data_IF_317666666060
#
_entry.id   IF_317666666060
#
_cell.length_a   1.000
_cell.length_b   1.000
_cell.length_c   1.000
_cell.angle_alpha   90.00
_cell.angle_beta   90.00
_cell.angle_gamma   90.00
#
_symmetry.space_group_name_H-M   'P 1'
#
loop_
_entity.id
_entity.type
_entity.pdbx_description
1 polymer ?
#
# COMPACT_ATOMS: atom_id res chain seq x y z
N UNK A 1 15.01 -1.27 -7.32
CA UNK A 1 14.38 -0.51 -6.04
C UNK A 1 13.86 1.34 -7.12
N UNK A 2 12.65 1.18 -7.89
CA UNK A 2 12.73 1.55 -8.67
C UNK A 2 11.93 2.36 -8.18
N UNK A 3 12.38 3.40 -7.35
CA UNK A 3 12.31 4.81 -6.93
C UNK A 3 13.43 5.23 -6.70
N UNK A 4 14.76 4.56 -6.79
CA UNK A 4 16.09 4.96 -7.56
C UNK A 4 15.53 5.51 -8.62
N UNK A 5 15.30 4.62 -10.07
CA UNK A 5 15.29 4.69 -11.13
C UNK A 5 14.13 6.03 -11.62
N UNK A 6 13.27 6.22 -10.43
CA UNK A 6 12.34 7.57 -11.04
C UNK A 6 13.05 8.73 -10.68
N UNK A 7 14.12 8.93 -9.82
CA UNK A 7 14.69 9.96 -8.84
C UNK A 7 15.69 10.21 -9.93
N UNK A 8 16.69 9.45 -10.31
CA UNK A 8 17.47 9.48 -11.10
C UNK A 8 16.77 10.11 -12.67
N UNK A 9 15.82 9.47 -13.08
CA UNK A 9 14.94 9.87 -14.24
C UNK A 9 14.70 11.22 -14.32
N UNK A 10 14.23 12.14 -12.68
CA UNK A 10 13.71 13.37 -12.69
C UNK A 10 14.86 14.16 -12.64
N UNK A 11 15.86 13.58 -12.23
CA UNK A 11 16.96 14.77 -11.70
C UNK A 11 17.51 15.03 -13.40
N UNK A 12 17.92 13.92 -14.09
CA UNK A 12 18.15 13.69 -15.52
C UNK A 12 17.39 14.68 -16.45
N UNK A 13 16.21 14.42 -16.05
CA UNK A 13 15.11 15.74 -17.00
C UNK A 13 15.68 16.98 -16.92
N UNK A 14 15.92 17.10 -15.62
CA UNK A 14 16.47 18.59 -15.13
C UNK A 14 17.68 19.04 -15.63
N UNK A 15 18.92 18.23 -15.35
CA UNK A 15 20.14 18.42 -15.92
C UNK A 15 20.24 18.60 -17.27
N UNK A 16 19.61 18.06 -18.44
CA UNK A 16 19.27 18.06 -19.56
C UNK A 16 19.28 19.94 -19.76
N UNK A 17 21.47 19.64 -20.75
CA UNK A 17 21.43 20.40 -21.11
C UNK A 17 22.29 21.72 -20.09
N UNK A 18 21.93 21.53 -18.78
CA UNK A 18 23.06 22.27 -17.67
C UNK A 18 24.04 21.93 -17.38
N UNK A 19 25.47 22.39 -17.29
CA UNK A 19 26.48 22.25 -17.00
C UNK A 19 26.41 22.84 -15.25
N UNK A 20 25.79 23.81 -14.99
CA UNK A 20 25.88 24.29 -13.39
C UNK A 20 24.62 24.33 -12.81
N UNK A 21 24.05 24.26 -11.88
CA UNK A 21 23.04 24.17 -11.20
C UNK A 21 22.85 25.54 -10.21
N UNK A 22 22.07 26.42 -10.07
CA UNK A 22 21.61 27.44 -9.46
C UNK A 22 20.84 27.27 -8.34
N UNK A 23 20.26 27.72 -7.13
CA UNK A 23 19.09 27.75 -6.41
C UNK A 23 17.85 28.12 -7.76
N UNK A 24 18.48 29.38 -8.12
CA UNK A 24 17.41 30.05 -8.77
C UNK A 24 16.97 29.15 -9.76
N UNK A 25 17.30 28.08 -10.49
CA UNK A 25 17.16 27.58 -11.54
C UNK A 25 16.30 26.42 -11.09
N UNK A 26 16.38 25.62 -10.05
CA UNK A 26 15.81 25.10 -9.62
C UNK A 26 14.34 25.37 -9.32
N UNK A 27 14.30 27.06 -8.60
CA UNK A 27 13.13 27.07 -8.37
C UNK A 27 12.26 28.03 -9.12
N UNK A 28 12.65 28.28 -10.29
CA UNK A 28 12.11 28.05 -11.49
C UNK A 28 11.38 26.84 -12.69
N UNK A 29 11.99 26.06 -11.94
CA UNK A 29 11.78 24.42 -12.72
C UNK A 29 10.58 23.86 -11.63
N UNK A 30 10.73 24.00 -10.38
CA UNK A 30 9.78 23.85 -10.01
C UNK A 30 8.44 24.71 -9.95
N UNK A 31 8.55 25.82 -9.92
CA UNK A 31 7.54 27.12 -10.24
C UNK A 31 6.83 26.30 -11.30
N UNK A 32 7.33 26.17 -12.49
CA UNK A 32 6.92 25.60 -13.74
C UNK A 32 6.07 24.18 -13.39
N UNK A 33 6.44 23.26 -12.80
CA UNK A 33 5.85 22.00 -12.36
C UNK A 33 4.78 22.17 -11.88
N UNK A 34 4.70 23.38 -10.89
CA UNK A 34 3.61 23.30 -10.04
C UNK A 34 2.70 24.01 -10.71
N UNK A 35 2.46 24.24 -11.87
CA UNK A 35 2.11 25.14 -12.82
C UNK A 35 0.96 23.94 -13.50
N UNK A 36 1.31 22.97 -14.12
CA UNK A 36 1.26 21.68 -15.44
C UNK A 36 1.30 20.84 -14.48
N UNK A 37 1.79 19.49 -13.41
CA UNK A 37 1.70 18.94 -12.59
C UNK A 37 0.85 19.20 -11.65
N UNK A 38 0.80 17.43 -11.53
CA UNK A 38 -0.15 17.94 -9.95
C UNK A 38 0.79 17.57 -8.68
N UNK A 39 0.21 17.89 -7.11
CA UNK A 39 0.67 18.19 -5.90
C UNK A 39 1.76 17.08 -5.60
N UNK A 40 1.39 15.71 -5.96
CA UNK A 40 2.31 14.57 -5.57
C UNK A 40 3.41 14.36 -6.47
N UNK A 41 3.12 14.93 -8.00
CA UNK A 41 4.43 14.82 -8.74
C UNK A 41 5.21 15.52 -8.63
N UNK A 42 4.78 16.78 -8.18
CA UNK A 42 6.24 18.10 -8.03
C UNK A 42 6.53 17.55 -6.33
N UNK A 43 5.72 17.09 -5.65
CA UNK A 43 6.39 16.37 -4.30
C UNK A 43 7.63 15.32 -4.70
N UNK A 44 7.70 14.44 -5.47
CA UNK A 44 8.38 13.72 -6.03
C UNK A 44 9.36 14.18 -6.61
N UNK A 45 9.70 15.21 -7.06
CA UNK A 45 10.50 15.90 -7.85
C UNK A 45 11.26 16.49 -6.56
N UNK A 46 10.87 17.20 -5.98
CA UNK A 46 11.30 17.55 -4.69
C UNK A 46 11.80 16.74 -3.90
N UNK A 47 11.65 15.37 -3.95
CA UNK A 47 12.80 14.51 -2.91
C UNK A 47 13.49 14.10 -4.07
N UNK A 48 13.37 14.13 -5.24
CA UNK A 48 14.43 13.53 -5.93
C UNK A 48 15.50 14.68 -5.88
N UNK A 49 15.42 15.80 -5.44
CA UNK A 49 16.10 16.95 -5.95
C UNK A 49 16.85 17.17 -4.62
N UNK A 50 16.61 16.88 -3.43
CA UNK A 50 16.82 16.62 -2.04
C UNK A 50 17.88 15.76 -2.32
N UNK A 51 17.09 14.39 -2.27
CA UNK A 51 18.02 13.51 -2.38
C UNK A 51 19.52 13.65 -3.39
N UNK A 52 19.64 14.27 -4.32
CA UNK A 52 20.53 14.75 -5.51
C UNK A 52 21.22 15.72 -4.77
N UNK A 53 20.52 16.72 -4.97
CA UNK A 53 21.48 18.51 -5.02
C UNK A 53 21.82 18.63 -3.52
N UNK A 54 20.69 18.17 -2.66
CA UNK A 54 21.28 17.79 -0.55
C UNK A 54 22.10 17.21 -0.46
N UNK A 55 21.31 16.07 -0.44
CA UNK A 55 22.20 14.67 0.11
C UNK A 55 23.21 14.57 -0.64
N UNK A 56 23.47 14.41 -1.74
CA UNK A 56 24.65 13.86 -2.68
C UNK A 56 25.69 14.95 -2.98
N UNK A 57 25.41 16.14 -3.95
CA UNK A 57 26.01 17.29 -3.88
C UNK A 57 26.07 18.38 -2.94
N UNK A 58 25.47 18.29 -1.42
CA UNK A 58 25.59 19.11 -0.37
C UNK A 58 25.20 20.62 -0.64
N UNK A 59 24.24 20.54 -1.72
CA UNK A 59 23.74 22.18 -1.89
C UNK A 59 22.95 22.65 -0.85
N UNK A 60 23.00 23.38 0.33
CA UNK A 60 21.97 23.78 1.55
C UNK A 60 20.66 23.82 1.42
N UNK A 61 20.73 24.87 0.31
CA UNK A 61 19.83 25.65 -0.24
C UNK A 61 18.40 24.76 -0.89
N UNK A 62 18.72 23.97 -0.86
CA UNK A 62 17.78 22.64 -0.56
C UNK A 62 17.04 22.42 0.83
N UNK A 63 17.10 22.53 1.77
CA UNK A 63 16.59 22.66 2.99
C UNK A 63 15.22 23.41 2.63
N UNK A 64 15.16 24.52 2.16
CA UNK A 64 14.48 25.41 2.20
C UNK A 64 12.96 25.29 1.36
N UNK A 65 13.29 24.10 0.79
CA UNK A 65 12.25 23.64 -0.44
C UNK A 65 11.03 22.85 0.46
N UNK A 66 10.03 23.32 0.68
CA UNK A 66 8.41 22.46 1.36
C UNK A 66 8.12 21.78 -0.05
N UNK A 67 7.22 20.54 0.47
CA UNK A 67 6.41 19.77 -0.49
C UNK A 67 4.83 20.94 -0.65
N UNK A 68 4.75 21.13 -1.85
CA UNK A 68 3.48 21.33 -1.88
C UNK A 68 1.96 20.74 -1.31
N UNK A 69 1.46 21.35 -0.23
CA UNK A 69 0.35 20.91 0.22
C UNK A 69 -1.38 21.08 -1.03
N UNK A 70 -1.86 20.12 -1.38
CA UNK A 70 -2.77 20.18 -1.96
C UNK A 70 -4.40 20.66 -0.70
N UNK A 71 -5.44 21.22 -1.46
CA UNK A 71 -6.46 21.38 -0.57
C UNK A 71 -7.35 19.90 -0.22
N UNK A 72 -7.50 19.92 1.00
CA UNK A 72 -8.49 18.72 1.37
C UNK A 72 -9.53 18.17 0.08
N UNK A 73 -9.51 17.00 -0.16
CA UNK A 73 -10.48 16.98 -0.78
C UNK A 73 -11.39 15.54 -0.63
N UNK A 74 -12.72 16.15 -0.29
CA UNK A 74 -13.15 14.90 -0.04
C UNK A 74 -13.59 13.51 -0.90
N UNK A 75 -12.96 12.51 -0.22
CA UNK A 75 -13.21 11.67 -0.67
C UNK A 75 -14.64 10.52 -0.65
N UNK A 76 -15.10 9.89 -2.02
CA UNK A 76 -15.89 9.48 -2.07
C UNK A 76 -16.25 7.94 -1.82
N UNK A 77 -17.21 7.65 -0.95
CA UNK A 77 -17.21 6.55 -0.31
C UNK A 77 -17.35 5.28 -1.87
N UNK A 78 -16.30 4.18 -1.16
CA UNK A 78 -16.41 3.35 -1.77
C UNK A 78 -17.45 2.07 -1.27
N UNK A 79 -18.27 1.88 -1.70
CA UNK A 79 -19.61 1.09 -1.73
C UNK A 79 -18.94 -0.24 -1.86
N UNK A 80 -19.46 -1.25 -0.91
CA UNK A 80 -18.88 -2.65 -0.86
C UNK A 80 -19.57 -3.37 -1.91
N UNK A 81 -20.84 -3.20 -2.86
CA UNK A 81 -21.15 -3.79 -3.93
C UNK A 81 -20.04 -3.41 -4.89
N UNK A 82 -19.67 -2.15 -5.03
CA UNK A 82 -18.04 -2.26 -6.25
C UNK A 82 -17.15 -2.81 -6.01
N UNK A 83 -16.92 -2.80 -4.45
CA UNK A 83 -15.70 -4.20 -4.25
C UNK A 83 -16.22 -5.37 -4.72
N UNK A 84 -16.69 -5.85 -4.07
CA UNK A 84 -17.69 -7.65 -4.62
C UNK A 84 -17.70 -7.48 -5.99
N UNK A 85 -18.23 -6.68 -6.73
CA UNK A 85 -18.08 -6.70 -7.99
C UNK A 85 -17.34 -6.46 -8.92
N UNK A 86 -16.38 -5.85 -8.36
CA UNK A 86 -14.51 -5.86 -8.65
C UNK A 86 -14.03 -7.45 -8.74
N UNK A 87 -13.88 -7.23 -7.66
CA UNK A 87 -12.84 -8.53 -6.65
C UNK A 87 -13.71 -9.80 -7.50
N UNK A 88 -14.92 -9.86 -7.72
CA UNK A 88 -15.74 -10.71 -8.46
C UNK A 88 -15.34 -11.46 -9.51
N UNK A 89 -14.78 -10.45 -10.53
CA UNK A 89 -14.29 -9.97 -11.64
C UNK A 89 -12.86 -10.50 -12.01
N UNK A 90 -12.10 -10.81 -11.01
CA UNK A 90 -10.81 -11.36 -11.17
C UNK A 90 -10.51 -12.32 -11.52
N UNK A 91 -10.61 -13.01 -13.12
CA UNK A 91 -10.06 -14.29 -13.36
C UNK A 91 -8.62 -14.86 -12.67
N UNK A 92 -7.95 -14.52 -12.17
CA UNK A 92 -6.64 -14.60 -11.51
C UNK A 92 -6.81 -14.99 -10.61
N UNK A 93 -6.45 -15.96 -10.21
CA UNK A 93 -6.84 -16.64 -8.61
C UNK A 93 -6.19 -16.05 -7.22
N UNK A 94 -4.43 -15.95 -8.13
CA UNK A 94 -3.57 -15.34 -7.45
C UNK A 94 -4.12 -13.64 -7.15
N UNK A 95 -4.65 -13.17 -7.56
CA UNK A 95 -4.89 -11.59 -8.04
C UNK A 95 -5.92 -11.18 -7.13
N UNK A 96 -7.01 -12.70 -7.36
CA UNK A 96 -8.05 -12.15 -6.74
C UNK A 96 -7.64 -12.73 -4.70
N UNK A 97 -7.01 -13.72 -4.83
CA UNK A 97 -6.30 -13.76 -3.12
C UNK A 97 -5.99 -12.73 -3.16
N UNK A 98 -4.77 -11.63 -3.79
CA UNK A 98 -4.21 -10.80 -2.96
C UNK A 98 -5.10 -8.99 -3.06
N UNK A 99 -6.22 -9.32 -4.00
CA UNK A 99 -7.38 -8.10 -3.74
C UNK A 99 -8.25 -8.53 -2.30
N UNK A 100 -8.53 -9.41 -1.88
CA UNK A 100 -9.34 -9.78 -0.87
C UNK A 100 -8.47 -9.90 0.19
N UNK A 101 -7.36 -10.24 0.41
CA UNK A 101 -6.27 -9.93 1.23
C UNK A 101 -6.12 -8.31 1.75
N UNK A 102 -6.25 -7.54 0.45
CA UNK A 102 -5.67 -6.17 0.74
C UNK A 102 -7.21 -5.75 1.38
N UNK A 103 -8.48 -6.26 0.76
CA UNK A 103 -9.98 -5.70 1.51
C UNK A 103 -9.93 -6.21 2.91
N UNK A 104 -9.53 -6.94 3.24
CA UNK A 104 -9.66 -7.44 4.61
C UNK A 104 -8.88 -7.51 5.05
N UNK A 105 -8.04 -6.87 5.24
CA UNK A 105 -6.27 -6.84 6.45
C UNK A 105 -6.33 -5.51 6.47
N UNK A 106 -6.65 -4.57 5.19
CA UNK A 106 -5.89 -3.47 4.86
C UNK A 106 -4.78 -2.95 5.08
N UNK A 107 -3.99 -4.34 4.59
CA UNK A 107 -2.34 -3.97 4.76
C UNK A 107 -1.89 -3.46 3.13
N UNK A 108 -0.80 -2.92 2.81
CA UNK A 108 -0.10 -2.12 1.76
C UNK A 108 -0.51 -3.15 0.69
N UNK A 109 -0.72 -2.53 -0.43
CA UNK A 109 -0.33 -3.58 -1.43
C UNK A 109 1.10 -4.62 -1.63
N UNK A 110 2.21 -3.29 -1.08
CA UNK A 110 3.67 -4.06 -0.70
C UNK A 110 3.75 -5.18 0.15
N UNK A 111 3.11 -4.85 1.16
CA UNK A 111 3.04 -5.92 2.10
C UNK A 111 2.36 -7.11 1.41
N UNK A 112 0.90 -7.18 1.08
CA UNK A 112 0.38 -8.40 0.70
C UNK A 112 1.22 -9.04 -0.51
N UNK A 113 1.84 -8.28 -1.18
CA UNK A 113 2.65 -8.56 -2.43
C UNK A 113 3.90 -9.27 -2.00
N UNK A 114 4.53 -9.11 -0.99
CA UNK A 114 5.84 -9.91 -0.47
C UNK A 114 5.47 -10.62 1.07
N UNK A 115 4.35 -11.17 1.25
CA UNK A 115 3.92 -12.12 2.12
C UNK A 115 4.66 -13.39 2.37
N UNK A 116 5.38 -13.95 3.02
CA UNK A 116 5.78 -15.30 2.97
C UNK A 116 4.69 -16.02 3.71
N UNK A 117 4.86 -17.57 3.24
CA UNK A 117 3.92 -18.74 3.77
C UNK A 117 3.85 -18.71 5.18
N UNK A 118 4.85 -17.94 5.95
CA UNK A 118 5.80 -18.06 7.48
C UNK A 118 4.70 -16.58 7.82
N UNK A 119 4.15 -15.75 7.27
CA UNK A 119 3.85 -14.46 7.75
C UNK A 119 1.98 -14.31 7.80
N UNK A 120 1.79 -15.94 7.89
CA UNK A 120 0.06 -16.38 8.25
C UNK A 120 -0.02 -17.54 9.25
N UNK A 121 -0.77 -16.76 10.00
CA UNK A 121 -1.39 -17.86 11.17
C UNK A 121 -3.13 -18.27 10.93
N UNK A 122 -2.82 -19.06 10.26
CA UNK A 122 -4.01 -19.44 9.74
C UNK A 122 -5.25 -19.88 11.21
N UNK A 123 -4.35 -20.27 12.59
CA UNK A 123 -5.25 -20.73 13.29
C UNK A 123 -6.34 -19.44 13.69
N UNK A 124 -5.44 -17.97 13.70
CA UNK A 124 -6.13 -16.94 14.46
C UNK A 124 -6.35 -16.04 13.11
N UNK A 125 -6.32 -16.96 11.76
CA UNK A 125 -6.33 -16.04 10.57
C UNK A 125 -5.51 -14.40 10.45
N UNK A 126 -4.13 -14.70 11.00
CA UNK A 126 -3.38 -13.37 10.89
C UNK A 126 -2.60 -13.32 10.29
N UNK A 127 -1.81 -12.10 9.90
CA UNK A 127 -1.27 -11.56 8.83
C UNK A 127 0.06 -10.70 9.71
N UNK A 128 1.05 -11.03 9.73
CA UNK A 128 1.84 -10.81 10.51
C UNK A 128 3.53 -10.26 9.69
N UNK A 129 2.99 -9.09 8.60
CA UNK A 129 4.59 -9.56 7.16
C UNK A 129 5.82 -9.03 7.85
N UNK A 130 6.71 -9.64 7.47
CA UNK A 130 7.85 -9.12 8.09
C UNK A 130 9.02 -8.07 7.08
N UNK A 131 8.15 -7.33 6.72
CA UNK A 131 8.82 -6.93 5.46
C UNK A 131 8.64 -5.44 5.90
N UNK A 132 8.29 -4.65 6.40
CA UNK A 132 8.87 -3.28 6.87
C UNK A 132 9.43 -2.54 7.97
N UNK A 133 11.14 -2.25 8.01
CA UNK A 133 11.54 -2.32 9.22
C UNK A 133 12.00 -0.45 9.15
N UNK A 134 11.35 0.36 8.80
CA UNK A 134 11.45 1.68 8.60
C UNK A 134 11.53 2.52 9.70
N UNK A 135 11.79 3.78 10.50
CA UNK A 135 11.69 4.71 11.38
C UNK A 135 10.12 4.72 11.05
N UNK A 136 9.42 4.97 9.67
CA UNK A 136 8.02 6.23 9.53
C UNK A 136 7.19 4.83 9.06
N UNK A 137 7.13 3.99 8.94
CA UNK A 137 6.32 2.63 8.16
C UNK A 137 7.08 1.05 8.81
N UNK A 138 6.11 0.70 9.86
CA UNK A 138 6.47 -0.25 9.96
C UNK A 138 5.45 -1.55 9.86
N UNK A 139 5.84 -2.89 9.85
CA UNK A 139 4.84 -4.03 9.57
C UNK A 139 3.62 -3.84 10.32
N UNK A 140 2.54 -3.71 10.56
CA UNK A 140 1.34 -3.72 11.16
C UNK A 140 0.93 -5.49 11.32
N UNK A 141 0.75 -5.55 12.48
CA UNK A 141 -0.33 -6.91 13.11
C UNK A 141 -1.66 -6.59 12.42
N UNK A 142 -2.51 -7.56 11.37
CA UNK A 142 -3.67 -7.30 10.74
C UNK A 142 -4.14 -8.96 10.63
N UNK A 143 -5.51 -8.86 10.33
CA UNK A 143 -5.97 -9.99 9.94
C UNK A 143 -6.91 -10.14 8.78
N UNK A 144 -7.27 -11.28 8.84
CA UNK A 144 -8.21 -11.41 7.44
C UNK A 144 -10.08 -12.20 7.94
N UNK A 145 -10.95 -11.88 6.79
CA UNK A 145 -11.60 -12.41 7.50
C UNK A 145 -12.22 -14.22 6.44
N UNK A 146 -13.38 -14.90 6.86
CA UNK A 146 -13.26 -15.78 6.28
C UNK A 146 -13.41 -15.89 5.10
N UNK A 147 -13.65 -15.06 3.94
CA UNK A 147 -14.32 -15.36 3.18
C UNK A 147 -12.65 -15.20 2.21
N UNK A 148 -12.02 -14.35 2.70
CA UNK A 148 -10.51 -14.45 2.79
C UNK A 148 -9.78 -15.64 2.53
N UNK A 149 -10.10 -16.15 3.86
CA UNK A 149 -9.67 -17.89 4.31
C UNK A 149 -10.05 -18.48 3.24
N UNK A 150 -11.07 -18.97 2.43
CA UNK A 150 -11.85 -19.56 1.54
C UNK A 150 -11.20 -19.30 0.63
N UNK A 151 -10.82 -18.26 0.12
CA UNK A 151 -10.13 -17.80 -1.52
C UNK A 151 -8.23 -18.45 -1.57
N UNK A 152 -7.94 -17.73 0.22
CA UNK A 152 -6.70 -18.78 0.18
C UNK A 152 -6.55 -20.20 0.34
N UNK A 153 -7.40 -20.53 0.69
CA UNK A 153 -7.47 -22.29 0.49
C UNK A 153 -7.54 -22.39 -0.55
N UNK A 154 -8.32 -22.13 -1.51
CA UNK A 154 -8.54 -22.38 -2.55
C UNK A 154 -7.40 -22.03 -3.56
N UNK A 155 -7.04 -20.90 -3.57
CA UNK A 155 -5.25 -20.72 -4.01
C UNK A 155 -3.78 -21.49 -3.47
N UNK A 156 -4.08 -21.80 -2.26
CA UNK A 156 -3.14 -23.12 -1.85
C UNK A 156 -3.16 -24.11 -2.31
N UNK A 157 -4.48 -24.89 -2.30
CA UNK A 157 -4.56 -26.44 -3.41
C UNK A 157 -4.40 -26.16 -4.61
N UNK A 158 -4.56 -25.07 -5.49
CA UNK A 158 -3.93 -25.15 -7.09
C UNK A 158 -2.47 -24.82 -6.94
N UNK A 159 -2.27 -24.17 -5.74
CA UNK A 159 -0.53 -23.81 -6.22
C UNK A 159 0.58 -24.98 -5.50
N UNK A 160 0.09 -26.22 -5.46
CA UNK A 160 0.53 -27.22 -4.48
C UNK A 160 2.02 -27.46 -5.76
N UNK A 161 1.74 -26.99 -6.63
CA UNK A 161 3.36 -27.45 -7.42
C UNK A 161 4.42 -26.59 -7.12
N UNK A 162 3.84 -25.19 -6.48
CA UNK A 162 5.30 -24.13 -6.12
C UNK A 162 5.75 -24.55 -4.65
N UNK A 163 5.94 -25.21 -4.50
CA UNK A 163 5.88 -25.73 -2.51
C UNK A 163 7.36 -25.08 -2.16
N UNK A 164 8.40 -24.53 -3.37
CA UNK A 164 10.01 -24.31 -3.06
C UNK A 164 10.10 -23.12 -2.64
N UNK A 165 8.81 -22.75 -3.02
CA UNK A 165 8.94 -20.90 -2.32
C UNK A 165 8.54 -20.39 -0.88
N UNK A 166 9.32 -19.37 -0.50
CA UNK A 166 8.83 -19.16 0.94
C UNK A 166 7.49 -18.02 0.40
N UNK A 167 8.04 -17.38 -0.58
CA UNK A 167 6.96 -16.48 -0.75
C UNK A 167 5.40 -16.84 -0.78
N UNK A 168 4.54 -16.84 -0.49
CA UNK A 168 3.07 -16.53 -0.64
C UNK A 168 2.74 -16.56 -1.81
N UNK A 169 2.87 -15.31 -2.54
CA UNK A 169 2.63 -15.26 -4.18
C UNK A 169 3.99 -15.02 -4.78
N UNK A 170 3.99 -15.80 -5.80
CA UNK A 170 4.62 -16.10 -7.12
C UNK A 170 4.31 -15.53 -7.91
N UNK A 171 4.59 -14.21 -8.12
CA UNK A 171 3.41 -13.62 -9.50
C UNK A 171 4.69 -12.47 -9.98
N UNK A 172 4.41 -12.09 -11.46
CA UNK A 172 5.36 -10.86 -11.66
C UNK A 172 4.35 -9.79 -11.63
N UNK A 173 4.88 -8.59 -11.84
CA UNK A 173 4.44 -7.41 -11.81
C UNK A 173 3.14 -7.00 -13.01
N UNK A 174 3.47 -7.73 -14.12
CA UNK A 174 2.86 -7.25 -16.12
C UNK A 174 1.43 -8.36 -15.50
N UNK A 175 1.45 -9.72 -15.23
CA UNK A 175 0.59 -10.31 -14.69
C UNK A 175 -0.41 -9.93 -13.80
N UNK A 176 -0.05 -9.18 -12.61
CA UNK A 176 -1.12 -8.88 -11.70
C UNK A 176 -1.70 -7.51 -12.38
N UNK A 177 -1.12 -6.60 -13.48
CA UNK A 177 -1.38 -5.40 -14.05
C UNK A 177 -2.66 -5.84 -15.05
N UNK A 178 -1.92 -6.73 -15.88
CA UNK A 178 -3.09 -7.20 -17.14
C UNK A 178 -4.19 -7.61 -16.58
N UNK A 179 -4.51 -8.87 -15.22
CA UNK A 179 -5.34 -9.18 -14.33
C UNK A 179 -6.31 -8.27 -13.93
N UNK A 180 -5.26 -7.75 -13.38
CA UNK A 180 -6.50 -6.25 -12.85
C UNK A 180 -7.08 -4.84 -13.38
N UNK A 181 -6.56 -4.71 -14.53
CA UNK A 181 -7.21 -4.27 -15.85
C UNK A 181 -8.07 -4.82 -16.38
N UNK A 182 -8.02 -6.38 -16.88
CA UNK A 182 -9.47 -7.46 -17.33
C UNK A 182 -10.41 -7.26 -16.09
N UNK A 183 -10.13 -7.11 -14.90
CA UNK A 183 -11.33 -7.02 -13.94
C UNK A 183 -12.17 -5.92 -14.16
N UNK A 184 -11.41 -5.14 -14.15
CA UNK A 184 -12.04 -3.67 -14.31
C UNK A 184 -13.07 -3.35 -15.45
N UNK A 185 -12.11 -3.80 -16.69
CA UNK A 185 -12.82 -3.77 -17.85
C UNK A 185 -14.82 -4.86 -17.82
N UNK A 186 -14.23 -5.65 -17.19
CA UNK A 186 -15.29 -6.66 -16.43
C UNK A 186 -16.43 -6.25 -16.12
N UNK A 187 -15.52 -5.38 -14.86
CA UNK A 187 -16.44 -4.88 -13.81
C UNK A 187 -17.26 -3.53 -13.79
N UNK A 188 -16.79 -2.93 -14.92
CA UNK A 188 -16.81 -1.58 -15.16
C UNK A 188 -16.15 -0.63 -13.85
N UNK A 189 -15.61 -1.11 -13.18
CA UNK A 189 -14.96 -0.73 -11.53
C UNK A 189 -13.48 0.00 -11.70
N UNK A 190 -13.36 0.99 -11.44
CA UNK A 190 -11.99 1.64 -11.41
C UNK A 190 -11.61 1.67 -10.08
N UNK A 191 -10.78 0.60 -9.23
CA UNK A 191 -10.34 0.21 -8.35
C UNK A 191 -8.63 -0.03 -8.44
N UNK A 192 -7.90 0.87 -7.08
CA UNK A 192 -6.13 0.89 -7.61
C UNK A 192 -6.31 -0.07 -6.13
N UNK A 193 -5.55 -1.09 -5.94
CA UNK A 193 -5.23 -1.47 -4.80
C UNK A 193 -4.87 -0.36 -3.40
N UNK A 194 -4.81 0.75 -3.56
CA UNK A 194 -4.89 1.35 -2.20
C UNK A 194 -6.18 1.38 -1.78
N UNK A 195 -7.51 1.29 -3.41
CA UNK A 195 -8.86 1.94 -2.42
C UNK A 195 -9.31 0.48 -1.90
N UNK A 196 -8.74 -0.64 -2.04
CA UNK A 196 -9.14 -1.63 -0.94
C UNK A 196 -8.49 -1.44 -0.15
N UNK A 197 -7.50 -1.06 0.22
CA UNK A 197 -7.07 -0.56 1.83
C UNK A 197 -7.67 0.69 2.29
N UNK A 198 -8.43 1.15 1.59
CA UNK A 198 -9.16 2.96 2.07
C UNK A 198 -10.39 2.34 2.24
N UNK A 199 -10.98 1.17 1.69
CA UNK A 199 -11.87 0.82 1.56
C UNK A 199 -12.46 -0.41 3.61
N UNK A 200 -11.45 -0.79 3.56
CA UNK A 200 -10.90 -1.92 4.74
C UNK A 200 -11.16 -0.59 5.93
N UNK A 201 -10.46 0.83 5.99
CA UNK A 201 -10.34 1.68 6.74
C UNK A 201 -12.09 2.06 7.02
N UNK A 202 -12.62 2.29 5.78
CA UNK A 202 -13.91 2.79 5.90
C UNK A 202 -15.02 2.34 6.94
N UNK A 203 -15.13 0.86 6.33
CA UNK A 203 -15.45 -0.50 6.97
C UNK A 203 -15.63 -0.08 8.27
N UNK A 204 -14.43 -0.11 9.08
CA UNK A 204 -13.42 -0.66 10.28
C UNK A 204 -14.15 0.73 10.99
N UNK A 205 -13.89 1.98 10.59
CA UNK A 205 -14.31 3.40 11.02
C UNK A 205 -16.18 3.23 10.79
N UNK A 206 -16.95 2.59 9.94
CA UNK A 206 -18.27 2.37 10.13
C UNK A 206 -18.58 1.68 11.37
N UNK A 207 -18.00 0.29 11.83
CA UNK A 207 -18.32 -0.30 12.29
C UNK A 207 -17.65 0.12 14.17
N UNK A 208 -17.39 1.53 13.90
CA UNK A 208 -17.05 2.21 14.97
C UNK A 208 -15.61 1.71 15.84
N UNK A 209 -15.04 0.97 15.02
CA UNK A 209 -13.51 0.31 15.63
C UNK A 209 -12.78 2.19 15.68
N UNK A 210 -11.72 2.21 17.10
CA UNK A 210 -11.26 3.18 17.23
C UNK A 210 -10.11 3.48 15.87
N UNK A 211 -9.90 4.72 16.05
CA UNK A 211 -8.78 4.59 14.96
C UNK A 211 -7.09 4.59 15.15
N UNK A 212 -6.94 4.33 16.01
CA UNK A 212 -5.67 3.40 17.05
C UNK A 212 -5.81 2.37 16.54
N UNK A 213 -6.58 1.41 16.32
CA UNK A 213 -6.72 -0.01 15.84
C UNK A 213 -6.41 -0.12 14.23
N UNK A 214 -7.62 0.98 13.42
CA UNK A 214 -7.20 0.86 12.39
C UNK A 214 -5.83 1.21 11.95
N UNK A 215 -4.88 2.03 12.29
CA UNK A 215 -3.66 2.47 12.67
C UNK A 215 -2.69 1.36 12.86
N UNK A 216 -3.02 0.37 14.20
CA UNK A 216 -1.96 -0.79 13.91
C UNK A 216 -2.72 -1.78 12.94
N UNK A 217 -3.48 -2.11 12.22
CA UNK A 217 -4.26 -2.74 11.41
C UNK A 217 -3.02 -2.29 10.20
N UNK A 218 -2.87 -1.33 9.54
CA UNK A 218 -2.86 -0.64 8.67
C UNK A 218 -1.08 -0.30 8.70
N UNK A 219 -0.46 -0.11 10.13
CA UNK A 219 0.88 -0.35 10.52
C UNK A 219 1.82 1.22 10.25
N UNK A 220 0.61 2.20 10.34
CA UNK A 220 0.73 3.36 10.44
C UNK A 220 1.04 3.82 12.14
N UNK A 221 0.58 2.98 12.67
CA UNK A 221 1.27 3.25 14.80
C UNK A 221 2.92 3.08 14.48
N UNK A 222 3.13 4.02 15.57
CA UNK A 222 4.65 4.35 15.77
C UNK A 222 5.40 2.93 16.36
N UNK A 223 6.45 2.20 16.24
CA UNK A 223 7.11 1.29 16.71
C UNK A 223 6.97 0.85 17.87
N UNK A 224 6.98 1.24 18.98
CA UNK A 224 6.81 1.13 20.52
C UNK A 224 4.99 1.17 20.78
N UNK A 225 4.13 1.24 20.03
CA UNK A 225 3.07 1.42 20.49
C UNK A 225 3.02 -0.39 19.70
N UNK A 226 3.71 -0.62 18.40
CA UNK A 226 2.78 -1.67 17.45
C UNK A 226 3.78 -2.68 18.53
N UNK A 227 4.75 -2.55 18.79
CA UNK A 227 5.82 -4.04 20.13
C UNK A 227 4.95 -4.21 21.44
N UNK A 228 3.95 -3.49 21.75
CA UNK A 228 2.98 -3.95 22.63
C UNK A 228 2.40 -5.01 22.35
N UNK A 229 2.17 -5.23 21.25
CA UNK A 229 1.17 -6.08 20.66
C UNK A 229 1.34 -7.59 19.76
N UNK A 230 3.21 -7.33 19.79
CA UNK A 230 4.01 -8.16 19.40
C UNK A 230 3.74 -9.62 20.93
N UNK A 231 3.22 -9.55 20.94
CA UNK A 231 2.87 -10.89 22.62
C UNK A 231 1.25 -11.79 21.61
N UNK A 232 1.51 -12.64 22.22
CA UNK A 232 0.47 -13.73 21.64
C UNK A 232 -1.03 -12.85 22.73
N UNK A 233 -0.91 -12.35 23.69
CA UNK A 233 -1.96 -11.46 24.50
C UNK A 233 -2.79 -10.52 23.82
N UNK A 234 -1.42 -10.05 23.05
CA UNK A 234 -1.36 -8.55 22.42
C UNK A 234 -2.31 -9.20 20.88
N UNK A 235 -2.11 -10.00 20.14
CA UNK A 235 -2.46 -10.17 19.30
C UNK A 235 -3.87 -10.86 19.53
N UNK A 236 -4.12 -11.73 20.15
CA UNK A 236 -5.62 -12.15 20.96
C UNK A 236 -6.62 -10.89 21.30
N UNK A 237 -5.97 -9.77 22.04
CA UNK A 237 -6.77 -8.63 21.72
C UNK A 237 -7.21 -8.21 20.75
N UNK A 238 -6.31 -7.77 19.81
CA UNK A 238 -6.31 -7.33 18.63
C UNK A 238 -7.27 -7.42 17.53
N UNK A 239 -7.20 -9.40 17.59
CA UNK A 239 -8.32 -9.94 16.81
C UNK A 239 -9.54 -10.18 17.56
N UNK A 240 -9.86 -9.90 18.60
CA UNK A 240 -11.02 -9.67 19.28
C UNK A 240 -11.53 -7.97 18.71
N UNK A 241 -11.02 -7.22 18.81
CA UNK A 241 -11.21 -6.18 18.22
C UNK A 241 -11.50 -5.68 16.36
N UNK A 242 -10.75 -6.79 15.84
CA UNK A 242 -10.81 -6.79 14.22
C UNK A 242 -11.93 -7.33 14.37
N UNK A 243 -12.80 -8.44 15.10
CA UNK A 243 -13.65 -9.60 15.04
C UNK A 243 -14.98 -8.64 15.38
N UNK A 244 -15.46 -7.64 16.12
CA UNK A 244 -16.15 -6.61 16.67
C UNK A 244 -17.02 -5.50 15.29
N UNK A 245 -15.57 -5.85 14.18
CA UNK A 245 -16.37 -5.04 12.79
C UNK A 245 -16.90 -5.84 11.96
N UNK A 246 -17.14 -7.38 11.75
CA UNK A 246 -17.73 -8.18 11.53
C UNK A 246 -17.76 -7.71 10.16
N UNK A 247 -16.04 -7.33 9.65
CA UNK A 247 -15.97 -7.05 8.05
C UNK A 247 -16.65 -7.68 6.98
N UNK A 248 -16.94 -7.81 6.00
CA UNK A 248 -17.53 -8.97 5.01
C UNK A 248 -17.22 -7.71 3.95
N UNK A 249 -17.13 -8.78 2.26
CA UNK A 249 -17.29 -7.85 1.50
C UNK A 249 -18.01 -8.81 1.01
N UNK A 250 -19.19 -9.90 0.89
CA UNK A 250 -20.57 -10.09 0.66
C UNK A 250 -20.08 -11.16 -0.33
N UNK A 251 -19.44 -11.90 -0.69
CA UNK A 251 -19.67 -13.02 -1.69
C UNK A 251 -19.30 -14.48 -0.98
#
# INVERSE_FOLDING_TARGET
NDTVRHYVSRVKAFLKGRKVVSDRDIQFYIAEKKQICKPDYVSNIISSFKAYFRDFEGYPFMNGYKHPSGPLIMKEEIEPSKVKRFIMAIDDLTVKCIAVLLASSGLRKSEVWNLRKSDIDRNLRAIIPNCHSGETKHSGISFYNEEAEKVLEEYLEKEKGLQNSERLFVIGHERFLRAWRKAREKSGVYLKPKDLRDFFSQEMGKALIPDRFIDIFQGRSPRNVLAKHYTPQGIRMLREIYDKANLSIGF
#
